data_IF_037195822907
#
_entry.id   IF_037195822907
#
_cell.length_a   1.000
_cell.length_b   1.000
_cell.length_c   1.000
_cell.angle_alpha   90.00
_cell.angle_beta   90.00
_cell.angle_gamma   90.00
#
_symmetry.space_group_name_H-M   'P 1'
#
loop_
_entity.id
_entity.type
_entity.pdbx_description
1 polymer ?
#
# COMPACT_ATOMS: atom_id res chain seq x y z
N UNK A 1 -11.38 -10.21 1.17
CA UNK A 1 -11.06 -10.67 2.69
C UNK A 1 -11.51 -9.35 3.47
N UNK A 2 -12.07 -9.74 5.17
CA UNK A 2 -12.77 -8.33 5.56
C UNK A 2 -11.39 -7.43 5.74
N UNK A 3 -11.52 -5.99 5.37
CA UNK A 3 -10.98 -5.05 5.88
C UNK A 3 -11.19 -4.82 7.11
N UNK A 4 -9.74 -4.59 7.80
CA UNK A 4 -9.75 -4.18 9.05
C UNK A 4 -10.00 -2.61 9.77
N UNK A 5 -10.59 -2.18 8.56
CA UNK A 5 -10.99 -0.74 9.06
C UNK A 5 -12.56 -0.59 9.42
N UNK A 6 -12.45 -1.08 8.10
CA UNK A 6 -14.62 -1.27 7.52
C UNK A 6 -15.58 -2.07 7.91
N UNK A 7 -14.37 -3.57 8.17
CA UNK A 7 -15.16 -4.53 8.33
C UNK A 7 -16.40 -5.08 6.99
N UNK A 8 -15.57 -4.74 5.77
CA UNK A 8 -16.42 -4.86 4.92
C UNK A 8 -15.56 -5.96 4.30
N UNK A 9 -16.44 -7.32 3.49
CA UNK A 9 -15.57 -8.05 2.96
C UNK A 9 -15.16 -7.68 1.25
N UNK A 10 -14.18 -6.48 0.72
CA UNK A 10 -14.15 -5.45 -0.14
C UNK A 10 -12.32 -5.42 0.24
N UNK A 11 -11.55 -5.73 0.89
CA UNK A 11 -10.29 -5.82 0.76
C UNK A 11 -9.94 -6.96 -0.16
N UNK A 12 -8.60 -6.71 -0.98
CA UNK A 12 -8.22 -7.38 -1.66
C UNK A 12 -6.20 -6.99 -2.12
N UNK A 13 -5.27 -8.00 -2.89
CA UNK A 13 -3.97 -7.46 -2.83
C UNK A 13 -3.89 -7.04 -4.79
N UNK A 14 -3.36 -6.23 -4.48
CA UNK A 14 -2.92 -5.48 -5.59
C UNK A 14 -1.39 -4.99 -5.61
N UNK A 15 -0.74 -4.91 -7.08
CA UNK A 15 0.60 -4.34 -6.85
C UNK A 15 0.55 -3.00 -6.72
N UNK A 16 1.33 -1.86 -6.39
CA UNK A 16 1.14 -0.80 -6.57
C UNK A 16 2.77 -0.24 -6.81
N UNK A 17 2.82 1.20 -7.36
CA UNK A 17 4.10 1.33 -7.37
C UNK A 17 4.37 2.95 -6.67
N UNK A 18 5.32 3.31 -5.35
CA UNK A 18 5.52 4.04 -4.93
C UNK A 18 6.43 5.17 -4.96
N UNK A 19 6.69 6.62 -4.99
CA UNK A 19 7.68 7.42 -5.07
C UNK A 19 8.13 7.98 -3.77
N UNK A 20 9.98 7.45 -3.38
CA UNK A 20 10.03 8.03 -2.04
C UNK A 20 10.53 8.80 -1.81
N UNK A 21 10.62 9.88 -1.64
CA UNK A 21 11.49 11.15 -1.23
C UNK A 21 13.26 10.97 -0.60
N UNK A 22 14.21 11.09 -0.91
CA UNK A 22 15.04 10.45 -0.25
C UNK A 22 15.31 11.69 0.88
N UNK A 23 15.29 11.59 1.85
CA UNK A 23 15.78 13.04 2.77
C UNK A 23 16.94 13.61 2.85
N UNK A 24 16.89 14.78 2.78
CA UNK A 24 18.71 15.08 2.48
C UNK A 24 18.97 15.57 0.86
N UNK A 25 18.22 14.59 -0.07
CA UNK A 25 18.39 14.80 -1.65
C UNK A 25 17.18 15.39 -1.82
N UNK A 26 17.99 15.31 -3.80
CA UNK A 26 16.96 15.81 -4.84
C UNK A 26 16.87 14.67 -5.47
N UNK A 27 16.51 13.90 -4.51
CA UNK A 27 16.39 12.73 -5.84
C UNK A 27 15.11 11.62 -4.79
N UNK A 28 14.12 10.97 -5.98
CA UNK A 28 13.16 9.86 -5.67
C UNK A 28 13.73 8.80 -6.07
N UNK A 29 13.26 7.75 -5.38
CA UNK A 29 13.37 6.20 -5.66
C UNK A 29 11.97 6.00 -5.92
N UNK A 30 11.71 5.28 -6.93
CA UNK A 30 10.47 4.45 -7.56
C UNK A 30 10.66 2.94 -7.14
N UNK A 31 9.67 2.50 -6.06
CA UNK A 31 9.51 1.30 -5.97
C UNK A 31 8.54 0.78 -6.53
N UNK A 32 8.65 -0.31 -7.19
CA UNK A 32 7.90 -0.99 -8.43
C UNK A 32 6.95 -2.47 -7.46
N UNK A 33 6.05 -2.33 -7.96
CA UNK A 33 5.36 -4.09 -7.87
C UNK A 33 5.09 -4.26 -6.09
N UNK A 34 4.77 -3.28 -5.29
CA UNK A 34 4.64 -3.55 -3.90
C UNK A 34 3.23 -4.10 -3.52
N UNK A 35 3.60 -5.24 -3.15
CA UNK A 35 2.19 -6.04 -2.80
C UNK A 35 1.23 -4.98 -1.81
N UNK A 36 -0.34 -4.74 -2.03
CA UNK A 36 -0.47 -3.76 -0.82
C UNK A 36 -2.16 -4.66 -0.77
N UNK A 37 -2.24 -4.25 0.40
CA UNK A 37 -4.01 -4.53 0.71
C UNK A 37 -4.53 -3.51 0.08
N UNK A 38 -5.60 -3.60 -0.66
CA UNK A 38 -6.59 -2.56 -0.95
C UNK A 38 -8.15 -2.65 -0.38
N UNK A 39 -8.57 -2.05 0.27
CA UNK A 39 -10.17 -2.25 0.37
C UNK A 39 -11.23 -1.07 -0.91
N UNK A 40 -11.99 -1.67 -1.27
CA UNK A 40 -12.82 -0.96 -2.43
C UNK A 40 -14.17 -0.49 -1.51
N UNK A 41 -14.43 -0.22 -0.21
CA UNK A 41 -15.41 0.15 0.34
C UNK A 41 -14.72 1.53 1.29
N UNK A 42 -13.86 1.56 1.75
CA UNK A 42 -13.33 2.70 2.56
C UNK A 42 -12.09 3.59 2.10
N UNK A 43 -11.53 2.30 0.30
CA UNK A 43 -10.28 3.19 -0.17
C UNK A 43 -9.05 3.12 0.98
N UNK A 44 -9.72 2.17 1.92
CA UNK A 44 -8.16 1.91 2.71
C UNK A 44 -6.80 0.88 2.20
N UNK A 45 -5.69 1.81 2.24
CA UNK A 45 -4.35 1.08 1.45
C UNK A 45 -3.47 0.37 2.85
N UNK A 46 -3.34 -0.69 2.76
CA UNK A 46 -2.80 -1.54 4.05
C UNK A 46 -1.82 -2.40 3.71
N UNK A 47 -0.45 -1.86 4.77
CA UNK A 47 1.03 -2.40 4.37
C UNK A 47 1.13 -3.10 5.18
N UNK A 48 1.51 -4.34 4.18
CA UNK A 48 2.66 -5.89 5.10
C UNK A 48 3.59 -5.12 5.96
N UNK A 49 4.16 -5.67 7.32
CA UNK A 49 5.03 -5.16 7.71
C UNK A 49 6.52 -6.16 7.21
N UNK A 50 6.43 -7.10 6.60
CA UNK A 50 7.00 -7.90 6.04
C UNK A 50 7.99 -6.91 4.88
N UNK A 51 7.46 -5.55 4.94
CA UNK A 51 8.76 -4.31 3.48
C UNK A 51 9.61 -3.67 4.68
N UNK A 52 10.51 -4.61 4.87
CA UNK A 52 11.94 -3.94 5.57
C UNK A 52 13.13 -3.71 4.85
#
# INVERSE_FOLDING_TARGET
MICPNCDQNSAHIEKTTQSLKVFGKEEYILIQDIPVTKCDSCHETLFDAQVV
#
